data_IF_042875160043
#
_entry.id   IF_042875160043
#
_cell.length_a   1.000
_cell.length_b   1.000
_cell.length_c   1.000
_cell.angle_alpha   90.00
_cell.angle_beta   90.00
_cell.angle_gamma   90.00
#
_symmetry.space_group_name_H-M   'P 1'
#
loop_
_entity.id
_entity.type
_entity.pdbx_description
1 polymer ?
#
# COMPACT_ATOMS: atom_id res chain seq x y z
N UNK A 1 96.06 -13.57 14.87
CA UNK A 1 96.27 -12.42 15.59
C UNK A 1 95.28 -11.32 14.53
N UNK A 2 93.92 -11.54 15.09
CA UNK A 2 92.90 -10.21 14.62
C UNK A 2 93.23 -8.88 14.43
N UNK A 3 92.97 -8.25 13.44
CA UNK A 3 92.50 -6.69 13.49
C UNK A 3 91.47 -6.57 12.72
N UNK A 4 90.37 -6.75 13.10
CA UNK A 4 89.59 -5.39 13.29
C UNK A 4 89.29 -4.75 12.44
N UNK A 5 87.71 -4.63 12.25
CA UNK A 5 86.94 -3.69 11.16
C UNK A 5 86.30 -2.38 11.48
N UNK A 6 87.06 -1.40 10.65
CA UNK A 6 86.18 -0.35 10.60
C UNK A 6 85.15 0.21 9.93
N UNK A 7 84.26 -0.03 9.93
CA UNK A 7 83.03 0.71 9.61
C UNK A 7 83.15 1.90 8.75
N UNK A 8 82.95 2.34 8.02
CA UNK A 8 82.64 3.91 6.76
C UNK A 8 81.45 3.74 6.82
N UNK A 9 81.11 5.15 7.30
CA UNK A 9 79.46 5.53 7.33
C UNK A 9 78.77 5.49 6.54
N UNK A 10 77.33 4.42 6.02
CA UNK A 10 76.93 5.02 5.46
C UNK A 10 75.33 5.50 5.54
N UNK A 11 76.11 7.17 5.18
CA UNK A 11 75.22 8.49 5.41
C UNK A 11 74.18 8.47 4.47
N UNK A 12 72.93 7.60 4.94
CA UNK A 12 71.61 7.64 4.25
C UNK A 12 71.09 9.61 4.45
N UNK A 13 72.07 10.32 3.63
CA UNK A 13 70.97 11.12 3.19
C UNK A 13 69.72 11.06 2.17
N UNK A 14 68.71 10.76 2.45
CA UNK A 14 67.41 10.64 1.23
C UNK A 14 68.18 11.68 0.05
N UNK A 15 68.79 10.99 -1.19
CA UNK A 15 68.75 11.85 -2.42
C UNK A 15 67.85 12.03 -2.76
N UNK A 16 67.19 13.25 -2.29
CA UNK A 16 65.92 13.93 -2.64
C UNK A 16 66.09 14.13 -4.60
N UNK A 17 65.70 12.66 -5.53
CA UNK A 17 66.06 13.23 -7.34
C UNK A 17 65.18 14.40 -7.23
N UNK A 18 66.09 15.59 -7.81
CA UNK A 18 65.01 16.63 -7.86
C UNK A 18 64.95 16.89 -9.51
N UNK A 19 63.62 17.01 -9.82
CA UNK A 19 63.10 16.01 -11.35
C UNK A 19 63.27 17.30 -11.90
N UNK A 20 64.07 16.64 -13.54
CA UNK A 20 64.24 17.59 -14.17
C UNK A 20 63.43 18.83 -14.72
N UNK A 21 63.53 19.86 -15.11
CA UNK A 21 62.60 20.77 -15.81
C UNK A 21 61.57 20.43 -16.38
N UNK A 22 62.10 19.05 -17.58
CA UNK A 22 60.74 18.54 -18.53
C UNK A 22 60.27 17.79 -18.41
N UNK A 23 60.33 16.82 -17.23
CA UNK A 23 59.80 15.97 -16.38
C UNK A 23 58.83 16.81 -15.52
N UNK A 24 58.89 18.09 -15.03
CA UNK A 24 58.22 18.79 -14.32
C UNK A 24 57.03 19.18 -15.04
N UNK A 25 57.48 19.78 -16.22
CA UNK A 25 56.90 20.72 -17.20
C UNK A 25 55.66 19.26 -18.14
N UNK A 26 55.69 18.72 -18.30
CA UNK A 26 55.22 17.06 -18.90
C UNK A 26 54.48 16.54 -17.66
N UNK A 27 54.63 16.53 -15.81
CA UNK A 27 53.92 16.20 -15.37
C UNK A 27 52.86 16.75 -14.51
N UNK A 28 52.76 18.47 -15.06
CA UNK A 28 51.95 19.59 -14.81
C UNK A 28 50.97 19.52 -16.10
N UNK A 29 51.71 19.51 -17.40
CA UNK A 29 50.63 19.09 -18.39
C UNK A 29 49.50 18.09 -18.40
N UNK A 30 50.34 17.03 -17.87
CA UNK A 30 49.13 16.19 -17.78
C UNK A 30 47.96 16.09 -16.61
N UNK A 31 48.73 17.25 -15.62
CA UNK A 31 47.68 17.15 -14.39
C UNK A 31 46.59 18.43 -15.09
N UNK A 32 46.96 19.12 -15.94
CA UNK A 32 45.82 20.44 -16.42
C UNK A 32 45.04 19.72 -17.48
N UNK A 33 45.26 18.40 -18.56
CA UNK A 33 44.78 17.61 -19.08
C UNK A 33 43.93 17.07 -18.00
N UNK A 34 44.36 16.72 -16.93
CA UNK A 34 42.87 15.19 -16.28
C UNK A 34 42.47 16.46 -15.59
N UNK A 35 42.95 17.80 -14.56
CA UNK A 35 41.75 18.83 -14.45
C UNK A 35 40.72 19.39 -15.37
N UNK A 36 40.72 19.85 -16.78
CA UNK A 36 40.18 19.66 -17.78
C UNK A 36 39.31 18.78 -17.89
N UNK A 37 39.72 17.55 -18.19
CA UNK A 37 38.74 16.30 -18.20
C UNK A 37 37.72 16.20 -17.14
N UNK A 38 38.06 16.84 -15.86
CA UNK A 38 37.63 16.60 -14.97
C UNK A 38 36.27 17.55 -15.10
N UNK A 39 36.75 19.44 -15.53
CA UNK A 39 35.75 20.05 -15.86
C UNK A 39 34.77 19.72 -16.67
N UNK A 40 35.04 18.92 -17.75
CA UNK A 40 34.27 18.57 -18.81
C UNK A 40 33.59 17.11 -18.18
N UNK A 41 34.04 16.19 -17.24
CA UNK A 41 32.82 15.75 -16.92
C UNK A 41 32.06 16.48 -16.16
N UNK A 42 32.30 16.90 -14.88
CA UNK A 42 31.73 17.51 -13.95
C UNK A 42 30.41 18.57 -15.06
N UNK A 43 30.84 19.56 -15.90
CA UNK A 43 30.03 19.91 -16.74
C UNK A 43 28.85 18.88 -17.58
N UNK A 44 29.08 17.89 -17.97
CA UNK A 44 28.68 17.05 -18.74
C UNK A 44 27.36 16.33 -17.58
N UNK A 45 27.77 16.02 -16.46
CA UNK A 45 26.65 15.92 -15.15
C UNK A 45 25.97 16.90 -14.47
N UNK A 46 26.19 18.02 -14.87
CA UNK A 46 25.62 18.64 -14.69
C UNK A 46 24.14 19.02 -15.63
N UNK A 47 24.64 19.14 -17.16
CA UNK A 47 23.94 19.05 -17.96
C UNK A 47 22.81 18.01 -18.08
N UNK A 48 23.04 16.96 -17.46
CA UNK A 48 22.15 15.49 -17.44
C UNK A 48 21.64 15.62 -16.38
N UNK A 49 21.91 16.58 -15.27
CA UNK A 49 20.91 16.85 -13.85
C UNK A 49 19.95 18.22 -14.40
N UNK A 50 20.39 18.69 -15.20
CA UNK A 50 19.85 20.25 -15.70
C UNK A 50 17.85 19.53 -16.60
N UNK A 51 18.67 18.29 -17.63
CA UNK A 51 17.70 17.52 -18.31
C UNK A 51 17.03 16.67 -17.74
N UNK A 52 17.69 15.48 -16.75
CA UNK A 52 16.65 14.93 -15.80
C UNK A 52 15.39 15.95 -15.49
N UNK A 53 15.78 17.23 -15.02
CA UNK A 53 14.82 18.23 -14.19
C UNK A 53 13.62 18.69 -15.58
N UNK A 54 14.17 18.84 -16.26
CA UNK A 54 13.23 19.38 -17.38
C UNK A 54 12.22 18.04 -17.80
N UNK A 55 12.86 16.77 -17.86
CA UNK A 55 12.23 15.80 -18.06
C UNK A 55 10.70 15.66 -17.31
N UNK A 56 11.54 16.03 -15.43
CA UNK A 56 10.60 15.84 -14.71
C UNK A 56 9.54 16.66 -14.67
N UNK A 57 9.81 17.93 -15.28
CA UNK A 57 8.81 18.96 -15.37
C UNK A 57 8.10 18.43 -16.85
N UNK A 58 8.02 18.39 -17.49
CA UNK A 58 7.61 17.78 -18.62
C UNK A 58 6.72 16.51 -18.07
N UNK A 59 7.06 15.46 -17.71
CA UNK A 59 6.10 14.99 -17.07
C UNK A 59 4.77 14.92 -16.28
N UNK A 60 4.94 15.92 -14.71
CA UNK A 60 4.09 16.49 -14.02
C UNK A 60 2.95 16.80 -14.85
N UNK A 61 3.99 17.74 -15.85
CA UNK A 61 2.64 18.79 -16.74
C UNK A 61 1.74 17.66 -17.48
N UNK A 62 2.08 16.97 -18.24
CA UNK A 62 1.74 15.87 -18.68
C UNK A 62 0.70 14.62 -17.99
N UNK A 63 1.35 14.40 -16.91
CA UNK A 63 0.71 13.88 -15.39
C UNK A 63 -0.79 14.51 -14.92
N UNK A 64 -0.52 15.89 -15.16
CA UNK A 64 -1.79 16.85 -14.06
C UNK A 64 -2.75 16.76 -15.22
N UNK A 65 -2.32 17.29 -16.65
CA UNK A 65 -2.87 17.03 -17.96
C UNK A 65 -3.81 15.78 -17.97
N UNK A 66 -3.17 15.16 -17.83
CA UNK A 66 -3.92 13.40 -17.88
C UNK A 66 -5.09 12.90 -16.58
N UNK A 67 -4.88 14.07 -16.15
CA UNK A 67 -5.58 13.42 -14.31
C UNK A 67 -6.92 14.61 -14.75
N UNK A 68 -6.34 15.68 -15.06
CA UNK A 68 -7.74 16.60 -15.77
C UNK A 68 -8.71 16.28 -16.73
N UNK A 69 -7.75 15.20 -17.93
CA UNK A 69 -8.71 14.59 -18.69
C UNK A 69 -9.28 13.34 -18.49
N UNK A 70 -8.87 12.57 -17.38
CA UNK A 70 -9.59 11.23 -16.85
C UNK A 70 -10.60 11.56 -15.64
N UNK A 71 -11.22 12.94 -15.24
CA UNK A 71 -11.90 13.37 -14.74
C UNK A 71 -12.16 12.34 -13.48
N UNK A 72 -11.21 11.88 -13.13
CA UNK A 72 -10.80 10.74 -11.71
C UNK A 72 -12.12 10.92 -10.78
N UNK A 73 -12.56 12.00 -10.39
CA UNK A 73 -13.08 12.19 -9.17
C UNK A 73 -12.35 11.99 -7.27
N UNK A 74 -10.68 12.13 -8.52
CA UNK A 74 -9.93 11.90 -6.84
C UNK A 74 -9.36 13.14 -6.94
N UNK A 75 -9.11 13.33 -5.33
CA UNK A 75 -9.11 14.96 -4.53
C UNK A 75 -7.43 15.47 -5.25
N UNK A 76 -7.48 16.96 -5.13
CA UNK A 76 -5.77 17.32 -5.68
C UNK A 76 -5.07 17.28 -4.80
N UNK A 77 -3.69 16.46 -4.57
CA UNK A 77 -2.78 15.68 -4.23
C UNK A 77 -2.31 17.21 -3.10
N UNK A 78 -2.00 18.33 -3.85
CA UNK A 78 -1.41 19.81 -3.07
C UNK A 78 -2.31 20.10 -2.26
N UNK A 79 -3.66 19.67 -2.06
CA UNK A 79 -4.62 20.38 -0.61
C UNK A 79 -5.29 19.44 0.44
N UNK A 80 -4.71 19.19 1.34
CA UNK A 80 -5.14 18.29 2.60
C UNK A 80 -6.17 18.76 2.93
N UNK A 81 -6.86 19.75 2.55
CA UNK A 81 -8.20 19.72 3.07
C UNK A 81 -9.57 18.72 2.54
N UNK A 82 -9.12 19.02 0.86
CA UNK A 82 -9.95 18.10 -0.16
C UNK A 82 -9.54 16.48 0.25
N UNK A 83 -8.49 16.36 0.18
CA UNK A 83 -8.27 14.64 0.96
C UNK A 83 -9.34 14.52 1.91
N UNK A 84 -9.09 15.46 3.00
CA UNK A 84 -9.79 14.69 4.14
C UNK A 84 -11.51 14.81 3.69
N UNK A 85 -11.82 15.69 3.18
CA UNK A 85 -13.11 15.40 2.61
C UNK A 85 -13.35 14.65 1.49
N UNK A 86 -12.84 14.07 1.24
CA UNK A 86 -12.88 13.23 -0.02
C UNK A 86 -12.99 11.51 1.11
N UNK A 87 -12.19 11.90 1.65
CA UNK A 87 -12.40 10.06 3.04
C UNK A 87 -13.59 10.30 3.87
N UNK A 88 -14.18 11.64 3.98
CA UNK A 88 -15.30 12.10 4.82
C UNK A 88 -16.88 11.44 3.74
N UNK A 89 -16.16 11.36 2.46
CA UNK A 89 -16.90 11.23 1.18
C UNK A 89 -17.25 10.05 1.05
N UNK A 90 -15.87 8.97 1.15
CA UNK A 90 -16.20 7.49 1.23
C UNK A 90 -17.01 6.92 2.54
N UNK A 91 -16.55 7.40 3.46
CA UNK A 91 -17.23 7.15 4.74
C UNK A 91 -18.93 7.32 4.75
N UNK A 92 -19.40 8.70 4.12
CA UNK A 92 -20.69 8.64 3.99
C UNK A 92 -21.26 8.24 2.84
N UNK A 93 -20.91 7.32 1.53
CA UNK A 93 -21.43 6.62 0.58
C UNK A 93 -21.25 5.14 0.93
N UNK A 94 -20.46 4.94 2.30
CA UNK A 94 -20.29 3.43 2.44
C UNK A 94 -21.40 3.51 3.55
N UNK A 95 -22.00 4.33 4.82
CA UNK A 95 -23.14 4.29 5.41
C UNK A 95 -24.36 4.29 4.19
N UNK A 96 -24.35 5.33 3.00
CA UNK A 96 -25.64 5.04 2.66
C UNK A 96 -25.79 3.82 1.98
N UNK A 97 -24.84 3.04 1.59
CA UNK A 97 -24.89 1.79 1.30
C UNK A 97 -25.16 0.43 1.62
N UNK A 98 -24.80 0.72 3.54
CA UNK A 98 -25.39 0.14 4.46
C UNK A 98 -26.74 0.44 4.78
N UNK A 99 -27.42 1.88 4.84
CA UNK A 99 -28.41 1.59 5.19
C UNK A 99 -29.59 1.27 4.28
N UNK A 100 -29.22 1.44 2.38
CA UNK A 100 -29.88 0.94 1.76
C UNK A 100 -30.16 -0.89 1.09
N UNK A 101 -29.01 -1.28 1.59
CA UNK A 101 -28.91 -2.99 2.14
C UNK A 101 -30.00 -3.61 2.54
N UNK A 102 -31.16 -4.07 1.68
CA UNK A 102 -31.68 -5.04 2.30
C UNK A 102 -31.09 -6.21 2.59
N UNK A 103 -30.86 -7.30 3.71
CA UNK A 103 -30.71 -8.72 3.36
C UNK A 103 -31.68 -9.50 2.69
N UNK A 104 -30.72 -9.95 1.59
CA UNK A 104 -31.70 -10.83 0.76
C UNK A 104 -32.31 -12.02 1.83
N UNK A 105 -32.08 -12.51 2.84
CA UNK A 105 -32.24 -13.43 3.92
C UNK A 105 -33.58 -13.22 3.80
N UNK A 106 -34.12 -12.25 4.64
CA UNK A 106 -35.28 -11.50 4.98
C UNK A 106 -36.33 -11.27 3.48
N UNK A 107 -36.18 -11.86 2.31
CA UNK A 107 -37.16 -12.11 1.03
C UNK A 107 -36.75 -13.26 0.78
N UNK A 108 -36.24 -14.10 1.38
CA UNK A 108 -36.68 -15.96 1.39
C UNK A 108 -37.85 -16.29 1.69
N UNK A 109 -39.15 -16.63 1.05
CA UNK A 109 -40.28 -16.90 0.87
C UNK A 109 -40.25 -18.61 0.37
N UNK A 110 -40.06 -19.54 1.48
CA UNK A 110 -39.96 -21.40 1.00
C UNK A 110 -41.55 -21.19 0.42
N UNK A 111 -42.28 -20.82 1.02
CA UNK A 111 -43.85 -21.24 0.53
C UNK A 111 -44.00 -20.98 -0.72
N UNK A 112 -43.02 -20.05 -1.39
CA UNK A 112 -43.73 -19.88 -2.72
C UNK A 112 -44.05 -20.86 -4.16
N UNK A 113 -43.06 -21.63 -3.51
CA UNK A 113 -43.26 -23.21 -4.22
C UNK A 113 -44.65 -23.24 -4.40
N UNK A 114 -45.10 -23.46 -3.75
CA UNK A 114 -46.42 -24.17 -2.98
C UNK A 114 -47.74 -23.06 -3.49
N UNK A 115 -47.54 -21.99 -4.36
CA UNK A 115 -48.05 -20.93 -4.94
C UNK A 115 -49.07 -21.25 -6.27
N UNK A 116 -50.35 -22.00 -6.26
CA UNK A 116 -50.39 -22.11 -7.99
C UNK A 116 -50.59 -20.92 -8.89
N UNK A 117 -50.47 -19.93 -8.46
CA UNK A 117 -50.24 -18.64 -9.31
C UNK A 117 -49.54 -18.29 -10.79
N UNK A 118 -49.67 -18.18 -11.48
CA UNK A 118 -48.51 -18.30 -13.01
C UNK A 118 -47.61 -16.97 -12.65
N UNK A 119 -47.87 -16.37 -12.42
CA UNK A 119 -46.79 -15.18 -12.48
C UNK A 119 -46.19 -15.02 -11.16
N UNK A 120 -46.12 -15.82 -10.57
CA UNK A 120 -44.89 -15.99 -9.58
C UNK A 120 -43.66 -16.54 -9.41
N UNK A 121 -42.50 -15.86 -9.04
CA UNK A 121 -41.28 -16.54 -9.07
C UNK A 121 -41.36 -16.90 -7.53
N UNK A 122 -40.35 -18.17 -7.74
CA UNK A 122 -39.77 -18.73 -6.66
C UNK A 122 -38.54 -18.31 -5.66
N UNK A 123 -39.27 -18.02 -4.77
CA UNK A 123 -38.27 -17.38 -3.77
C UNK A 123 -37.50 -18.11 -2.49
N UNK A 124 -37.59 -19.70 -3.25
CA UNK A 124 -36.38 -20.10 -2.01
C UNK A 124 -35.26 -19.70 -1.91
N UNK A 125 -34.57 -20.23 -0.28
CA UNK A 125 -33.33 -19.65 -0.24
C UNK A 125 -32.62 -20.15 -1.47
N UNK A 126 -32.40 -21.08 -2.11
CA UNK A 126 -31.53 -21.72 -3.18
C UNK A 126 -31.23 -20.76 -4.58
N UNK A 127 -32.54 -19.87 -4.18
CA UNK A 127 -32.29 -19.32 -5.68
C UNK A 127 -32.28 -17.61 -5.32
N UNK A 128 -32.44 -17.51 -3.93
CA UNK A 128 -32.34 -15.92 -3.54
C UNK A 128 -30.70 -15.65 -3.12
N UNK A 129 -29.79 -17.28 -2.71
CA UNK A 129 -28.38 -17.55 -2.04
C UNK A 129 -27.76 -16.82 -3.72
N UNK A 130 -28.15 -16.74 -4.99
CA UNK A 130 -27.81 -16.31 -6.13
C UNK A 130 -27.65 -14.84 -6.34
N UNK A 131 -28.84 -14.43 -5.44
CA UNK A 131 -28.89 -12.76 -5.60
C UNK A 131 -28.09 -11.98 -4.21
N UNK A 132 -27.01 -12.96 -3.42
CA UNK A 132 -26.37 -12.45 -2.75
C UNK A 132 -25.69 -10.71 -2.82
N UNK A 133 -25.45 -10.36 -2.58
CA UNK A 133 -24.69 -8.96 -2.27
C UNK A 133 -22.94 -9.38 -2.52
N UNK A 134 -22.32 -8.76 -3.45
CA UNK A 134 -20.13 -8.92 -3.39
C UNK A 134 -20.61 -7.79 -2.21
N UNK A 135 -20.30 -7.63 -1.29
CA UNK A 135 -19.88 -6.71 -0.41
C UNK A 135 -18.22 -6.36 -0.53
N UNK A 136 -17.49 -7.71 -0.87
CA UNK A 136 -16.02 -7.40 -1.54
C UNK A 136 -15.95 -6.47 -2.82
N UNK A 137 -16.79 -6.26 -2.98
CA UNK A 137 -16.67 -5.30 -4.66
C UNK A 137 -16.55 -3.66 -4.28
N UNK A 138 -17.82 -3.50 -3.31
CA UNK A 138 -17.65 -2.19 -2.88
C UNK A 138 -16.30 -1.71 -2.43
N UNK A 139 -15.79 -2.61 -0.94
CA UNK A 139 -14.68 -2.18 -0.08
C UNK A 139 -13.20 -2.17 -1.43
N UNK A 140 -13.08 -2.81 -2.47
CA UNK A 140 -12.31 -3.10 -3.34
C UNK A 140 -12.27 -1.74 -3.85
N UNK A 141 -13.13 -1.12 -4.78
CA UNK A 141 -13.49 0.34 -5.13
C UNK A 141 -13.07 1.22 -3.96
N UNK A 142 -13.21 1.26 -2.80
CA UNK A 142 -12.40 1.73 -2.22
C UNK A 142 -11.43 2.08 -1.95
N UNK A 143 -10.86 0.92 -1.48
CA UNK A 143 -9.56 0.61 -0.90
C UNK A 143 -8.66 0.97 -2.54
N UNK A 144 -9.02 0.59 -3.56
CA UNK A 144 -8.09 0.77 -5.16
C UNK A 144 -8.20 2.65 -4.94
N UNK A 145 -9.68 3.39 -4.92
CA UNK A 145 -9.10 4.62 -5.16
C UNK A 145 -8.53 5.49 -3.79
N UNK A 146 -8.17 4.95 -2.90
CA UNK A 146 -7.38 5.31 -1.70
C UNK A 146 -6.55 5.64 -1.74
N UNK A 147 -5.74 3.93 -2.34
CA UNK A 147 -4.08 3.65 -3.04
C UNK A 147 -4.00 4.54 -3.98
N UNK A 148 -4.62 4.43 -4.86
CA UNK A 148 -4.32 5.90 -5.82
C UNK A 148 -4.21 7.63 -5.90
N UNK A 149 -4.83 7.51 -4.38
CA UNK A 149 -4.59 8.70 -4.19
C UNK A 149 -3.09 9.13 -3.12
N UNK A 150 -3.16 8.17 -2.56
CA UNK A 150 -1.85 7.72 -1.79
C UNK A 150 -0.70 8.14 -3.10
N UNK A 151 -0.74 7.21 -4.05
CA UNK A 151 0.42 7.60 -5.20
C UNK A 151 0.80 8.36 -5.17
N UNK A 152 -0.18 9.19 -5.40
CA UNK A 152 -0.31 10.54 -5.86
C UNK A 152 0.27 11.52 -5.26
N UNK A 153 -0.20 11.76 -3.56
CA UNK A 153 0.17 12.73 -2.61
C UNK A 153 2.06 12.03 -2.42
N UNK A 154 2.38 10.74 -2.69
CA UNK A 154 3.51 10.93 -2.64
C UNK A 154 4.29 10.89 -4.15
N UNK A 155 3.49 11.05 -4.92
CA UNK A 155 4.35 11.70 -6.17
C UNK A 155 4.73 13.26 -6.26
N UNK A 156 4.16 13.88 -5.62
CA UNK A 156 3.80 15.17 -5.18
C UNK A 156 4.83 15.43 -3.70
N UNK A 157 4.86 14.76 -3.07
CA UNK A 157 5.65 14.71 -1.77
C UNK A 157 7.58 14.43 -2.39
N UNK A 158 7.64 13.63 -3.74
CA UNK A 158 9.15 13.38 -4.27
C UNK A 158 9.57 14.40 -5.20
N UNK A 159 8.64 15.69 -5.47
CA UNK A 159 8.31 16.50 -6.52
C UNK A 159 9.31 17.87 -5.72
N UNK A 160 10.37 18.11 -5.08
CA UNK A 160 10.94 19.14 -4.41
C UNK A 160 10.49 20.54 -4.98
N UNK A 161 10.32 20.63 -5.90
CA UNK A 161 9.48 22.11 -6.96
C UNK A 161 8.25 22.59 -6.44
N UNK A 162 7.58 20.99 -6.47
CA UNK A 162 6.25 21.23 -6.40
C UNK A 162 5.82 21.59 -4.95
N UNK A 163 6.91 21.18 -4.11
CA UNK A 163 6.99 21.57 -2.49
C UNK A 163 7.18 22.76 -2.26
N UNK A 164 8.60 23.28 -2.65
CA UNK A 164 9.05 24.73 -2.83
C UNK A 164 8.02 25.80 -2.69
N UNK A 165 6.63 25.68 -3.50
CA UNK A 165 5.73 26.34 -3.89
C UNK A 165 4.88 26.52 -2.84
N UNK A 166 4.33 25.31 -2.02
CA UNK A 166 3.47 25.39 -1.11
C UNK A 166 4.01 25.81 0.24
N UNK A 167 3.02 26.59 0.80
CA UNK A 167 3.26 26.55 2.10
C UNK A 167 3.75 25.92 2.94
N UNK A 168 4.83 26.27 3.80
CA UNK A 168 5.63 25.10 4.73
C UNK A 168 4.20 24.57 5.74
N UNK A 169 3.10 24.60 6.32
CA UNK A 169 2.14 24.43 6.97
C UNK A 169 1.68 23.11 5.99
N UNK A 170 1.21 23.38 4.81
CA UNK A 170 0.20 22.48 4.16
C UNK A 170 1.52 21.57 4.28
N UNK A 171 2.93 21.73 3.71
CA UNK A 171 3.61 20.18 3.74
C UNK A 171 4.03 19.52 4.55
N UNK A 172 3.84 19.79 5.43
CA UNK A 172 4.00 19.00 7.45
C UNK A 172 2.73 18.66 7.32
N UNK A 173 1.57 18.80 6.67
CA UNK A 173 -0.11 18.12 6.55
C UNK A 173 0.05 17.25 5.69
N UNK A 174 0.49 17.49 4.49
CA UNK A 174 0.49 16.28 3.73
C UNK A 174 1.27 15.34 3.82
N UNK A 175 2.41 15.37 4.80
CA UNK A 175 3.33 14.39 5.55
C UNK A 175 2.69 13.26 6.20
N UNK A 176 1.88 13.68 6.08
CA UNK A 176 0.84 13.20 7.72
C UNK A 176 -0.11 12.47 6.67
N UNK A 177 -0.63 12.78 5.98
CA UNK A 177 -2.06 12.30 5.21
C UNK A 177 -1.68 11.04 4.29
N UNK A 178 -0.51 10.54 3.90
CA UNK A 178 -0.43 9.20 3.93
C UNK A 178 -0.83 7.97 4.80
N UNK A 179 -0.35 8.59 5.83
CA UNK A 179 -0.99 7.82 7.37
C UNK A 179 -2.10 7.35 7.65
N UNK A 180 -2.75 8.66 7.50
CA UNK A 180 -4.32 8.45 7.85
C UNK A 180 -4.76 8.01 6.63
N UNK A 181 -4.25 7.75 5.65
CA UNK A 181 -5.04 7.20 4.73
C UNK A 181 -4.69 5.56 4.37
N UNK A 182 -3.52 5.27 5.41
CA UNK A 182 -3.22 3.86 5.42
C UNK A 182 -4.47 3.32 6.74
N UNK A 183 -4.20 4.38 8.25
CA UNK A 183 -5.27 4.01 8.66
C UNK A 183 -6.55 3.81 8.47
N UNK A 184 -6.83 4.68 7.56
CA UNK A 184 -8.72 4.37 6.89
C UNK A 184 -8.55 3.28 6.40
N UNK A 185 -7.66 2.94 5.66
CA UNK A 185 -7.37 1.50 4.82
C UNK A 185 -7.81 0.34 5.94
N UNK A 186 -7.04 0.63 6.91
CA UNK A 186 -6.88 -0.48 7.93
C UNK A 186 -9.01 -0.41 9.02
N UNK A 187 -9.08 0.53 9.18
CA UNK A 187 -10.84 0.83 9.59
C UNK A 187 -11.41 0.13 8.50
N UNK A 188 -11.30 0.31 6.98
CA UNK A 188 -12.32 -0.29 6.29
C UNK A 188 -12.14 -1.62 5.90
N UNK A 189 -11.09 -2.18 6.49
CA UNK A 189 -10.98 -3.84 6.28
C UNK A 189 -11.45 -4.49 7.75
N UNK A 190 -11.56 -3.58 9.05
CA UNK A 190 -12.55 -4.03 10.17
C UNK A 190 -13.65 -4.08 10.38
N UNK A 191 -14.29 -2.82 9.54
CA UNK A 191 -15.68 -2.95 8.96
C UNK A 191 -16.02 -3.92 8.14
N UNK A 192 -15.67 -4.05 7.20
CA UNK A 192 -15.88 -5.21 6.22
C UNK A 192 -15.91 -6.72 6.96
N UNK A 193 -14.89 -6.78 7.80
CA UNK A 193 -14.83 -7.54 8.81
C UNK A 193 -15.90 -8.05 9.85
N UNK A 194 -16.18 -7.06 10.55
CA UNK A 194 -16.90 -6.75 11.63
C UNK A 194 -18.66 -7.22 10.63
N UNK A 195 -19.03 -7.05 9.41
CA UNK A 195 -19.68 -7.01 8.55
C UNK A 195 -20.35 -8.17 8.23
N UNK A 196 -19.19 -9.25 7.98
CA UNK A 196 -19.20 -10.21 7.73
C UNK A 196 -19.43 -11.39 8.70
N UNK A 197 -19.06 -10.97 9.76
CA UNK A 197 -18.92 -11.89 11.44
C UNK A 197 -20.00 -11.91 11.70
N UNK A 198 -20.55 -10.11 11.40
CA UNK A 198 -22.51 -10.00 12.38
C UNK A 198 -23.33 -10.44 11.55
N UNK A 199 -23.57 -10.69 10.07
CA UNK A 199 -24.11 -11.74 9.13
C UNK A 199 -23.78 -12.89 8.48
N UNK A 200 -23.28 -13.83 9.34
CA UNK A 200 -23.05 -14.52 8.43
C UNK A 200 -23.90 -15.42 7.70
N UNK A 201 -25.06 -14.98 7.96
CA UNK A 201 -25.86 -16.08 7.00
C UNK A 201 -26.34 -15.76 6.00
N UNK A 202 -26.22 -14.36 6.04
CA UNK A 202 -26.34 -13.49 4.89
C UNK A 202 -24.99 -13.54 4.08
N UNK A 203 -23.63 -13.35 4.57
CA UNK A 203 -22.37 -13.39 3.42
C UNK A 203 -21.65 -13.80 4.22
N UNK A 204 -22.05 -15.22 4.50
CA UNK A 204 -21.07 -16.92 4.63
C UNK A 204 -21.47 -17.45 3.96
N UNK A 205 -20.69 -18.21 3.29
CA UNK A 205 -21.03 -20.08 2.44
C UNK A 205 -21.08 -20.51 3.68
N UNK A 206 -21.89 -21.73 3.79
CA UNK A 206 -21.85 -22.88 4.72
C UNK A 206 -21.36 -24.25 3.81
N UNK A 207 -20.23 -24.35 4.14
CA UNK A 207 -19.46 -25.80 3.47
C UNK A 207 -19.57 -27.23 4.68
N UNK A 208 -20.43 -28.06 4.39
CA UNK A 208 -20.65 -29.90 5.49
C UNK A 208 -21.48 -28.81 6.55
N UNK A 209 -22.18 -27.84 6.91
CA UNK A 209 -23.10 -27.39 8.54
C UNK A 209 -22.05 -26.96 9.43
N UNK A 210 -21.18 -27.25 9.38
CA UNK A 210 -20.48 -27.27 10.50
C UNK A 210 -19.54 -26.10 10.09
N UNK A 211 -18.94 -25.84 9.06
CA UNK A 211 -18.21 -24.49 8.31
C UNK A 211 -18.77 -23.13 7.56
N UNK A 212 -18.12 -21.96 7.78
CA UNK A 212 -19.17 -20.87 7.39
C UNK A 212 -17.86 -20.38 6.79
N UNK A 213 -17.30 -20.21 5.36
CA UNK A 213 -16.49 -19.29 4.53
C UNK A 213 -17.08 -18.25 4.04
N UNK A 214 -16.25 -16.98 4.34
CA UNK A 214 -16.27 -16.02 3.19
C UNK A 214 -14.95 -15.64 2.40
N UNK A 215 -14.91 -15.75 1.19
CA UNK A 215 -14.03 -15.83 0.54
C UNK A 215 -13.65 -15.25 -0.97
N UNK A 216 -13.20 -13.51 -0.48
CA UNK A 216 -13.29 -12.63 -1.82
C UNK A 216 -12.20 -12.15 -2.06
N UNK A 217 -11.56 -12.89 -3.25
CA UNK A 217 -10.20 -12.74 -4.43
C UNK A 217 -10.38 -10.92 -4.84
N UNK A 218 -9.38 -10.30 -4.53
CA UNK A 218 -9.24 -9.01 -5.77
C UNK A 218 -7.59 -8.82 -6.04
N UNK A 219 -7.55 -7.61 -6.88
CA UNK A 219 -6.25 -7.78 -7.61
C UNK A 219 -5.51 -7.20 -6.30
N UNK A 220 -5.68 -6.41 -5.75
CA UNK A 220 -5.20 -5.87 -4.31
C UNK A 220 -4.84 -6.49 -3.11
N UNK A 221 -5.79 -7.19 -3.04
CA UNK A 221 -5.78 -8.18 -1.94
C UNK A 221 -6.64 -9.57 -1.64
N UNK A 222 -6.67 -10.83 -1.04
CA UNK A 222 -7.59 -11.27 -0.64
C UNK A 222 -7.87 -11.44 0.78
N UNK A 223 -9.19 -11.65 0.70
CA UNK A 223 -9.38 -12.17 2.33
C UNK A 223 -10.41 -13.53 2.40
N UNK A 224 -10.15 -14.33 3.31
CA UNK A 224 -10.85 -15.41 3.69
C UNK A 224 -10.93 -15.20 5.14
N UNK A 225 -12.58 -15.13 5.17
CA UNK A 225 -13.02 -14.98 6.66
C UNK A 225 -13.24 -17.07 6.98
N UNK A 226 -12.71 -17.10 8.63
CA UNK A 226 -13.74 -18.82 8.72
C UNK A 226 -14.68 -19.04 9.84
N UNK A 227 -16.16 -19.18 10.01
CA UNK A 227 -16.50 -19.10 11.24
C UNK A 227 -16.61 -20.31 11.72
N UNK A 228 -16.76 -21.14 12.26
CA UNK A 228 -17.26 -22.46 12.84
C UNK A 228 -19.07 -22.03 13.04
N UNK A 229 -19.58 -22.86 12.85
CA UNK A 229 -21.27 -22.68 13.22
C UNK A 229 -21.42 -23.87 14.56
N UNK A 230 -21.41 -23.70 15.51
CA UNK A 230 -21.70 -24.86 16.52
C UNK A 230 -23.06 -25.34 16.43
N UNK A 231 -23.23 -26.40 15.98
CA UNK A 231 -24.51 -27.20 15.82
C UNK A 231 -25.97 -27.11 16.69
N UNK A 232 -25.10 -26.29 18.34
CA UNK A 232 -26.08 -26.90 19.16
C UNK A 232 -26.34 -25.34 20.39
N UNK A 233 -27.25 -24.95 20.00
CA UNK A 233 -27.89 -23.82 21.11
C UNK A 233 -27.47 -24.22 22.40
N UNK A 234 -27.21 -23.14 23.10
CA UNK A 234 -26.14 -23.29 24.37
C UNK A 234 -25.71 -24.91 25.06
N UNK A 235 -24.75 -24.04 25.09
CA UNK A 235 -23.28 -24.54 26.39
C UNK A 235 -22.42 -23.62 25.98
N UNK A 236 -21.59 -22.55 26.74
CA UNK A 236 -19.86 -21.91 26.73
C UNK A 236 -19.02 -23.45 27.21
N UNK A 237 -17.97 -23.62 26.01
CA UNK A 237 -16.99 -23.97 26.77
C UNK A 237 -15.66 -23.76 25.69
N UNK A 238 -14.79 -23.00 26.71
CA UNK A 238 -13.65 -22.78 26.69
C UNK A 238 -12.64 -23.75 25.99
N UNK A 239 -12.33 -23.83 24.92
CA UNK A 239 -11.36 -24.95 24.48
C UNK A 239 -10.67 -23.90 23.16
N UNK A 240 -9.77 -23.40 22.75
CA UNK A 240 -8.64 -23.84 21.18
C UNK A 240 -7.88 -22.77 21.97
N UNK A 241 -7.14 -24.01 21.94
CA UNK A 241 -5.24 -23.85 22.25
C UNK A 241 -4.64 -24.73 21.39
N UNK A 242 -3.79 -24.09 20.55
CA UNK A 242 -2.76 -24.30 19.59
C UNK A 242 -3.07 -24.21 18.42
N UNK A 243 -2.76 -22.95 17.48
CA UNK A 243 -2.59 -22.89 16.24
C UNK A 243 -1.02 -21.72 16.39
N UNK A 244 -0.06 -22.48 15.88
CA UNK A 244 1.69 -22.07 15.93
C UNK A 244 1.86 -21.19 15.15
N UNK A 245 2.79 -19.84 15.60
CA UNK A 245 3.54 -18.76 15.16
C UNK A 245 4.01 -19.21 14.30
N UNK A 246 3.51 -19.09 13.00
CA UNK A 246 4.41 -18.08 11.87
C UNK A 246 3.25 -17.76 10.89
N UNK A 247 3.93 -16.73 10.74
CA UNK A 247 3.48 -15.69 9.07
C UNK A 247 1.63 -15.90 9.03
N UNK A 248 0.73 -14.98 10.54
CA UNK A 248 -0.29 -14.65 9.94
C UNK A 248 -0.54 -13.63 11.33
N UNK A 249 -0.58 -12.59 11.02
CA UNK A 249 -1.38 -11.09 12.22
C UNK A 249 -3.37 -11.85 12.35
N UNK A 250 -3.42 -12.91 13.17
CA UNK A 250 -4.95 -13.09 13.50
C UNK A 250 -5.18 -12.39 14.44
N UNK A 251 -6.38 -11.72 14.12
CA UNK A 251 -7.05 -11.16 14.81
C UNK A 251 -7.98 -12.11 15.36
N UNK A 252 -8.34 -13.16 16.41
CA UNK A 252 -9.24 -13.14 17.32
C UNK A 252 -10.16 -11.92 18.07
N UNK A 253 -11.01 -11.76 17.40
CA UNK A 253 -11.78 -11.13 18.16
C UNK A 253 -13.35 -11.71 18.61
N UNK A 254 -13.03 -11.70 20.17
CA UNK A 254 -13.75 -12.42 21.05
C UNK A 254 -15.19 -11.50 20.92
N UNK A 255 -15.88 -12.01 20.26
CA UNK A 255 -17.75 -11.94 20.54
C UNK A 255 -18.39 -13.38 20.68
N UNK A 256 -19.13 -13.44 21.26
CA UNK A 256 -20.10 -14.42 22.57
C UNK A 256 -20.77 -15.53 21.89
N UNK A 257 -20.04 -15.83 20.62
CA UNK A 257 -20.96 -16.86 19.79
C UNK A 257 -20.36 -17.20 18.36
N UNK A 258 -19.12 -17.39 18.40
CA UNK A 258 -18.39 -18.06 17.29
C UNK A 258 -16.95 -17.74 17.11
N UNK A 259 -16.00 -18.90 17.47
CA UNK A 259 -13.90 -18.74 17.40
C UNK A 259 -14.58 -18.28 15.61
N UNK A 260 -13.80 -16.73 15.74
CA UNK A 260 -13.07 -16.75 14.00
C UNK A 260 -12.18 -16.07 14.16
N UNK A 261 -11.54 -16.92 12.47
CA UNK A 261 -10.23 -16.73 12.63
C UNK A 261 -10.80 -16.13 11.10
N UNK A 262 -9.96 -14.98 10.75
CA UNK A 262 -9.45 -13.92 9.66
C UNK A 262 -8.19 -13.99 9.73
N UNK A 263 -7.92 -14.56 8.04
CA UNK A 263 -6.62 -14.55 7.36
C UNK A 263 -7.15 -13.89 6.25
N UNK A 264 -5.57 -12.51 6.34
CA UNK A 264 -5.78 -11.51 5.11
C UNK A 264 -3.94 -11.63 4.35
N UNK A 265 -4.42 -12.45 3.75
CA UNK A 265 -3.31 -12.64 2.61
C UNK A 265 -2.75 -11.26 1.84
N UNK A 266 -1.79 -10.17 2.61
CA UNK A 266 -1.51 -9.55 1.57
C UNK A 266 -0.75 -9.90 0.26
N UNK A 267 -0.89 -9.77 -0.98
CA UNK A 267 -0.55 -9.71 -1.93
C UNK A 267 0.52 -8.55 -2.25
N UNK A 268 1.53 -8.77 -2.16
CA UNK A 268 2.99 -7.94 -2.81
C UNK A 268 2.43 -6.51 -2.96
N UNK A 269 2.55 -5.59 -1.76
CA UNK A 269 3.02 -4.36 -1.66
C UNK A 269 4.04 -4.69 -2.29
N UNK A 270 4.64 -3.55 -3.34
CA UNK A 270 6.34 -3.49 -4.01
C UNK A 270 6.95 -2.94 -3.01
N UNK A 271 8.35 -4.19 -2.65
CA UNK A 271 9.00 -3.97 -1.74
C UNK A 271 9.89 -2.48 -1.70
N UNK A 272 9.74 -1.89 -0.38
CA UNK A 272 10.90 -1.06 -0.32
C UNK A 272 10.47 0.27 1.13
N UNK A 273 9.09 -0.17 1.47
CA UNK A 273 8.52 0.63 2.71
C UNK A 273 8.14 0.09 3.92
N UNK A 274 9.30 -0.07 5.00
CA UNK A 274 9.03 -0.41 6.65
C UNK A 274 8.19 0.70 6.99
N UNK A 275 6.90 0.59 7.80
CA UNK A 275 6.61 1.33 8.86
C UNK A 275 7.41 1.90 9.49
#
# INVERSE_FOLDING_TARGET
MVKRKNQDAVSNKPAVELLSEEEWMARRNIYMQRLADLKTSVAFIDDAVEEYKELQKQKLRNDKWNSYLACDGLPNPSRPAEIRKFIFQLNFMEQETLANEISWVLSVDEGSVLSQAPDRCDKTRKIMEKSRPNVGQLYEKTVQRILATIERVQRVLRNDEELIHLPTFQVRELDKIPNELYEEIESFFDKLTYRVVTSPDALMTNKDSILSCYCYKCSNFELEIWGLQDATGNVLRSELRGCDHSTATQCALRQSYAAVCALLLRSALPSGQKL
#
